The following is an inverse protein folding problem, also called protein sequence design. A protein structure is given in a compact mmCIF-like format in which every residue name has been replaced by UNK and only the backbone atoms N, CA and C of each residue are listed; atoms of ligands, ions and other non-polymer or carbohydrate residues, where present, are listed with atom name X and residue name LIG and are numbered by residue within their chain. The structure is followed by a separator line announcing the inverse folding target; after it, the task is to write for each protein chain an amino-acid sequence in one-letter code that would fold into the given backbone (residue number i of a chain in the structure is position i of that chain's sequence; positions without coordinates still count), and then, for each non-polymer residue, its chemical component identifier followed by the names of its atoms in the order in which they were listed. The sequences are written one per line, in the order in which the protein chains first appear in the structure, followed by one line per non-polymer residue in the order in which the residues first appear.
data_IF_104617702645
#
_entry.id   IF_104617702645
#
_cell.length_a   1.000
_cell.length_b   1.000
_cell.length_c   1.000
_cell.angle_alpha   90.00
_cell.angle_beta   90.00
_cell.angle_gamma   90.00
#
_symmetry.space_group_name_H-M   'P 1'
#
loop_
_entity.id
_entity.type
_entity.pdbx_description
1 polymer ?
#
# COMPACT_ATOMS: atom_id res chain seq x y z
N UNK A 1 14.17 -7.41 -77.82
CA UNK A 1 13.83 -5.77 -77.14
C UNK A 1 12.77 -6.45 -75.89
N UNK A 2 13.26 -5.31 -74.76
CA UNK A 2 12.54 -5.69 -73.66
C UNK A 2 11.05 -5.98 -73.39
N UNK A 3 10.83 -7.01 -72.53
CA UNK A 3 11.29 -5.97 -70.99
C UNK A 3 10.76 -7.19 -70.08
N UNK A 4 11.63 -7.35 -68.97
CA UNK A 4 11.71 -8.39 -67.83
C UNK A 4 11.69 -7.36 -66.88
N UNK A 5 10.74 -6.94 -66.09
CA UNK A 5 10.86 -6.04 -65.01
C UNK A 5 9.30 -7.00 -63.85
N UNK A 6 10.33 -7.39 -62.70
CA UNK A 6 9.14 -7.09 -61.45
C UNK A 6 9.02 -8.10 -61.31
N UNK A 7 9.18 -9.62 -61.11
CA UNK A 7 8.07 -10.07 -59.68
C UNK A 7 9.79 -10.79 -58.80
N UNK A 8 10.08 -10.09 -57.69
CA UNK A 8 10.86 -10.21 -56.84
C UNK A 8 10.35 -9.67 -55.44
N UNK A 9 10.29 -10.79 -54.18
CA UNK A 9 10.28 -10.47 -52.80
C UNK A 9 9.37 -10.76 -52.70
N UNK A 10 8.71 -11.96 -52.57
CA UNK A 10 7.25 -12.09 -51.18
C UNK A 10 7.67 -13.67 -51.15
N UNK A 11 8.73 -13.44 -50.80
CA UNK A 11 9.34 -15.26 -49.26
C UNK A 11 10.14 -14.00 -48.61
N UNK A 12 9.45 -14.48 -47.32
CA UNK A 12 10.37 -13.73 -45.57
C UNK A 12 10.03 -12.87 -45.04
N UNK A 13 8.57 -12.85 -44.77
CA UNK A 13 8.33 -12.75 -43.41
C UNK A 13 7.39 -12.64 -42.78
N UNK A 14 6.41 -13.83 -43.05
CA UNK A 14 5.50 -14.74 -42.31
C UNK A 14 5.57 -15.45 -41.24
N UNK A 15 7.11 -15.66 -40.82
CA UNK A 15 7.81 -16.50 -40.01
C UNK A 15 8.84 -16.32 -38.57
N UNK A 16 8.41 -14.75 -38.78
CA UNK A 16 9.54 -14.40 -37.58
C UNK A 16 8.63 -13.75 -36.89
N UNK A 17 7.40 -13.66 -36.33
CA UNK A 17 6.82 -13.10 -35.24
C UNK A 17 5.64 -13.88 -34.33
N UNK A 18 6.17 -15.18 -34.14
CA UNK A 18 5.30 -15.90 -33.20
C UNK A 18 6.05 -16.20 -31.40
N UNK A 19 7.12 -15.76 -31.72
CA UNK A 19 7.79 -15.44 -30.17
C UNK A 19 7.24 -13.99 -29.53
N UNK A 20 6.85 -14.15 -28.24
CA UNK A 20 6.34 -12.95 -27.76
C UNK A 20 4.79 -12.40 -27.96
N UNK A 21 3.96 -13.59 -27.52
CA UNK A 21 3.73 -13.34 -25.70
C UNK A 21 3.01 -14.11 -25.77
N UNK A 22 3.40 -15.36 -24.98
CA UNK A 22 2.80 -16.15 -23.90
C UNK A 22 2.43 -15.08 -22.76
N UNK A 23 1.72 -14.49 -22.89
CA UNK A 23 1.04 -14.14 -21.63
C UNK A 23 0.38 -15.36 -20.40
N UNK A 24 1.17 -15.31 -19.82
CA UNK A 24 0.98 -16.03 -18.52
C UNK A 24 -0.77 -15.73 -17.93
N UNK A 25 -1.17 -15.78 -17.98
CA UNK A 25 -2.63 -15.39 -17.28
C UNK A 25 -2.73 -15.60 -15.68
N UNK A 26 -1.53 -15.48 -15.24
CA UNK A 26 -1.61 -16.00 -13.75
C UNK A 26 -2.84 -15.55 -12.93
N UNK A 27 -3.60 -16.18 -12.97
CA UNK A 27 -4.45 -15.73 -12.01
C UNK A 27 -4.17 -15.07 -10.79
N UNK A 28 -5.37 -14.57 -10.12
CA UNK A 28 -5.15 -13.88 -9.03
C UNK A 28 -4.31 -15.02 -7.82
N UNK A 29 -2.66 -14.54 -7.58
CA UNK A 29 -1.84 -15.68 -6.81
C UNK A 29 -2.87 -15.26 -5.60
N UNK A 30 -2.69 -16.43 -4.64
CA UNK A 30 -2.49 -16.13 -3.00
C UNK A 30 -1.62 -15.41 -2.75
N UNK A 31 -1.42 -14.13 -2.04
CA UNK A 31 -0.44 -13.88 -1.71
C UNK A 31 -0.41 -14.10 0.07
N UNK A 32 -1.27 -14.48 0.74
CA UNK A 32 -0.81 -15.26 1.79
C UNK A 32 -0.93 -16.90 1.98
N UNK A 33 -0.32 -17.35 1.31
CA UNK A 33 0.42 -18.81 0.91
C UNK A 33 1.21 -19.00 1.98
N UNK A 34 1.28 -19.60 2.96
CA UNK A 34 2.21 -20.21 3.65
C UNK A 34 2.72 -18.82 4.80
N UNK A 35 1.30 -18.18 5.22
CA UNK A 35 1.34 -17.37 6.22
C UNK A 35 0.30 -17.48 7.15
N UNK A 36 0.88 -17.73 8.47
CA UNK A 36 0.16 -17.27 9.33
C UNK A 36 -0.73 -16.21 10.05
N UNK A 37 -1.61 -16.24 10.44
CA UNK A 37 -3.16 -14.90 10.76
C UNK A 37 -2.49 -14.71 12.05
N UNK A 38 -1.84 -13.57 12.54
CA UNK A 38 -1.60 -13.01 13.86
C UNK A 38 -3.33 -12.80 14.53
N UNK A 39 -3.14 -12.73 15.75
CA UNK A 39 -4.62 -11.84 16.61
C UNK A 39 -4.39 -11.01 16.44
N UNK A 40 -5.32 -10.00 16.32
CA UNK A 40 -5.65 -8.84 15.96
C UNK A 40 -6.67 -8.20 16.89
N UNK A 41 -6.20 -7.55 18.04
CA UNK A 41 -7.15 -6.94 18.89
C UNK A 41 -6.43 -5.36 19.41
N UNK A 42 -6.92 -4.63 20.74
CA UNK A 42 -6.37 -3.02 21.24
C UNK A 42 -5.32 -3.49 22.08
N UNK A 43 -5.07 -5.20 22.37
CA UNK A 43 -3.48 -5.27 23.06
C UNK A 43 -2.21 -5.36 21.48
N UNK A 44 -2.46 -5.20 20.71
CA UNK A 44 -1.50 -5.22 19.50
C UNK A 44 -1.53 -3.94 19.13
N UNK A 45 -2.36 -3.19 18.86
CA UNK A 45 -2.52 -2.21 18.29
C UNK A 45 -3.15 -0.77 19.01
N UNK A 46 -2.73 0.28 19.01
CA UNK A 46 -3.50 1.73 19.58
C UNK A 46 -3.40 2.86 18.52
N UNK A 47 -4.27 3.80 19.01
CA UNK A 47 -4.78 4.84 17.67
C UNK A 47 -3.77 5.84 17.86
N UNK A 48 -2.69 6.50 17.26
CA UNK A 48 -2.21 7.51 16.76
C UNK A 48 -3.72 8.70 16.44
N UNK A 49 -3.44 9.76 16.69
CA UNK A 49 -4.60 10.73 16.59
C UNK A 49 -3.81 12.49 16.66
N UNK A 50 -4.34 13.56 16.72
CA UNK A 50 -4.24 14.54 16.96
C UNK A 50 -3.83 14.40 18.61
N UNK A 51 -2.45 15.20 19.13
CA UNK A 51 -2.82 15.15 20.38
C UNK A 51 -3.74 15.89 21.23
N UNK A 52 -4.11 16.93 20.76
CA UNK A 52 -5.38 17.60 21.45
C UNK A 52 -6.60 17.14 21.51
N UNK A 53 -7.01 16.35 20.49
CA UNK A 53 -8.13 15.63 19.92
C UNK A 53 -8.67 14.89 20.95
N UNK A 54 -9.52 14.30 21.36
CA UNK A 54 -10.11 12.72 21.99
C UNK A 54 -10.06 11.40 20.84
N UNK A 55 -9.68 10.37 20.68
CA UNK A 55 -9.72 9.60 19.84
C UNK A 55 -11.30 9.33 19.25
N UNK A 56 -12.34 9.39 20.02
CA UNK A 56 -13.43 9.37 19.74
C UNK A 56 -14.00 10.33 18.31
N UNK A 57 -13.27 11.54 18.37
CA UNK A 57 -13.49 12.46 17.71
C UNK A 57 -12.95 12.66 15.95
N UNK A 58 -12.33 11.63 15.89
CA UNK A 58 -11.05 11.67 14.87
C UNK A 58 -10.74 9.86 14.34
N UNK A 59 -11.68 8.95 15.61
CA UNK A 59 -11.76 7.75 15.32
C UNK A 59 -13.01 7.43 15.48
N UNK A 60 -13.37 5.79 14.57
CA UNK A 60 -14.41 5.08 15.55
C UNK A 60 -14.77 3.51 14.92
N UNK A 61 -15.15 2.60 15.50
CA UNK A 61 -15.16 1.28 15.43
C UNK A 61 -16.32 0.83 15.47
N UNK A 62 -17.27 0.67 14.22
CA UNK A 62 -18.65 0.50 13.80
C UNK A 62 -18.97 -0.69 13.26
N UNK A 63 -19.41 -1.67 14.07
CA UNK A 63 -19.76 -2.71 12.41
C UNK A 63 -18.37 -3.28 11.53
N UNK A 64 -17.82 -3.57 12.45
CA UNK A 64 -16.50 -4.38 12.23
C UNK A 64 -15.81 -3.13 11.24
N UNK A 65 -15.84 -2.04 10.95
CA UNK A 65 -14.97 -0.96 10.22
C UNK A 65 -14.19 -0.34 10.65
N UNK A 66 -12.98 0.18 11.06
CA UNK A 66 -12.45 1.35 11.55
C UNK A 66 -12.49 2.21 10.37
N UNK A 67 -12.92 3.81 11.17
CA UNK A 67 -13.09 5.01 10.19
C UNK A 67 -12.34 5.57 10.98
N UNK A 68 -10.99 6.53 9.91
CA UNK A 68 -10.33 6.95 10.73
C UNK A 68 -10.35 8.18 9.74
N UNK A 69 -10.23 9.61 10.40
CA UNK A 69 -10.29 10.82 9.61
C UNK A 69 -9.54 12.34 10.71
N UNK A 70 -8.68 13.25 9.63
CA UNK A 70 -8.43 14.00 9.78
C UNK A 70 -9.04 15.03 9.27
N UNK A 71 -8.60 16.44 9.84
CA UNK A 71 -8.81 17.93 9.33
C UNK A 71 -6.91 18.25 8.57
N UNK A 72 -6.71 19.62 7.72
CA UNK A 72 -5.56 19.98 7.45
C UNK A 72 -4.78 20.50 8.61
N UNK A 73 -6.15 21.04 9.53
CA UNK A 73 -6.09 21.97 10.83
C UNK A 73 -5.24 21.68 11.83
N UNK A 74 -5.42 19.91 11.89
CA UNK A 74 -5.48 19.60 12.79
C UNK A 74 -3.91 19.28 13.18
N UNK A 75 -3.41 19.39 14.35
CA UNK A 75 -2.33 18.81 15.14
C UNK A 75 -1.50 17.21 14.90
N UNK A 76 -0.52 17.44 15.04
CA UNK A 76 0.37 16.60 14.80
C UNK A 76 0.19 15.46 15.88
N UNK A 77 0.46 13.93 15.83
CA UNK A 77 0.10 13.16 17.02
C UNK A 77 0.99 13.07 18.58
N UNK A 78 1.77 13.87 18.61
CA UNK A 78 2.43 14.17 19.42
C UNK A 78 2.92 15.51 19.73
N UNK A 79 3.15 16.33 21.00
CA UNK A 79 3.55 17.53 20.79
C UNK A 79 4.57 17.81 20.14
N UNK A 80 6.07 17.28 20.34
CA UNK A 80 6.95 17.10 19.11
C UNK A 80 7.01 17.21 17.67
N UNK A 81 5.94 16.36 17.52
CA UNK A 81 6.33 15.89 16.05
C UNK A 81 6.31 17.22 15.15
N UNK A 82 7.15 17.10 13.87
CA UNK A 82 6.94 17.92 13.02
C UNK A 82 6.56 17.36 11.69
N UNK A 83 5.59 16.46 12.49
CA UNK A 83 5.24 15.32 11.17
C UNK A 83 3.76 16.36 10.76
N UNK A 84 2.90 16.44 9.46
CA UNK A 84 1.64 16.75 9.18
C UNK A 84 0.43 16.11 9.96
N UNK A 85 -0.68 15.84 10.35
CA UNK A 85 -1.84 15.32 10.68
C UNK A 85 -1.95 13.70 10.74
N UNK A 86 -2.27 13.02 11.88
CA UNK A 86 -2.89 11.53 11.67
C UNK A 86 -3.95 11.14 12.35
N UNK A 87 -4.99 9.99 11.93
CA UNK A 87 -4.62 8.92 12.36
C UNK A 87 -5.41 7.68 12.25
N UNK A 88 -4.11 6.74 12.82
CA UNK A 88 -3.29 5.79 12.61
C UNK A 88 -3.42 4.46 13.48
N UNK A 89 -4.02 3.69 13.20
CA UNK A 89 -4.09 2.15 13.36
C UNK A 89 -2.56 1.67 13.15
N UNK A 90 -1.70 2.17 14.54
CA UNK A 90 -0.25 2.30 14.97
C UNK A 90 0.17 0.41 15.70
N UNK A 91 0.41 -0.55 14.48
CA UNK A 91 0.77 -1.84 14.79
C UNK A 91 1.88 -2.19 15.44
N UNK A 92 2.28 -1.62 17.40
CA UNK A 92 3.62 -1.94 17.63
C UNK A 92 3.46 -3.53 18.21
N UNK A 93 2.76 -4.42 18.83
CA UNK A 93 2.40 -5.45 19.41
C UNK A 93 3.60 -6.77 18.43
N UNK A 94 3.24 -6.18 17.01
CA UNK A 94 4.25 -7.24 15.99
C UNK A 94 5.55 -6.32 15.13
N UNK A 95 5.92 -5.97 16.09
CA UNK A 95 7.20 -5.64 15.58
C UNK A 95 8.05 -6.22 15.03
N UNK A 96 9.19 -5.86 14.46
CA UNK A 96 10.16 -6.85 13.09
C UNK A 96 11.30 -6.62 12.95
N UNK A 97 12.60 -7.19 12.75
CA UNK A 97 13.63 -6.98 12.47
C UNK A 97 13.95 -8.07 11.05
N UNK A 98 13.25 -9.31 11.26
CA UNK A 98 14.02 -10.16 10.16
C UNK A 98 12.18 -11.09 9.62
N UNK A 99 12.71 -11.71 9.09
CA UNK A 99 11.47 -12.62 8.25
C UNK A 99 10.61 -11.75 7.24
N UNK A 100 9.57 -12.66 6.90
CA UNK A 100 8.72 -12.07 5.63
C UNK A 100 7.24 -11.97 6.28
N UNK A 101 6.59 -10.64 6.41
CA UNK A 101 5.54 -10.37 7.33
C UNK A 101 5.00 -9.72 6.36
N UNK A 102 3.13 -9.72 6.40
CA UNK A 102 2.00 -9.62 5.98
C UNK A 102 1.23 -8.24 6.76
N UNK A 103 0.96 -7.28 5.89
CA UNK A 103 0.11 -6.63 6.36
C UNK A 103 -1.70 -7.05 5.06
N UNK A 104 -2.74 -7.80 5.58
CA UNK A 104 -3.88 -7.31 4.97
C UNK A 104 -4.51 -6.28 5.46
N UNK A 105 -5.48 -5.72 4.28
CA UNK A 105 -7.01 -5.13 4.90
C UNK A 105 -7.40 -4.38 3.59
N UNK A 106 -9.19 -4.77 4.23
CA UNK A 106 -10.06 -4.20 2.73
C UNK A 106 -9.75 -2.71 3.22
N UNK A 107 -9.69 -1.68 2.33
CA UNK A 107 -9.36 -0.24 2.30
C UNK A 107 -10.50 0.42 1.26
N UNK A 108 -10.93 1.62 2.15
CA UNK A 108 -11.98 2.41 1.39
C UNK A 108 -11.68 3.63 1.30
N UNK A 109 -11.66 4.88 0.41
CA UNK A 109 -11.13 5.99 0.64
C UNK A 109 -12.04 6.64 -0.26
N UNK A 110 -12.96 7.91 0.72
CA UNK A 110 -13.66 8.39 0.01
C UNK A 110 -13.35 9.69 -0.79
N UNK A 111 -14.15 9.72 -1.94
CA UNK A 111 -13.98 10.56 -2.99
C UNK A 111 -13.99 12.35 -2.62
N UNK A 112 -12.89 12.89 -2.82
CA UNK A 112 -11.95 13.89 -2.10
C UNK A 112 -11.13 13.79 -1.45
N UNK A 113 -10.53 13.05 -1.23
CA UNK A 113 -9.86 12.81 -0.02
C UNK A 113 -8.65 12.53 -0.43
N UNK A 114 -7.51 13.30 -0.74
CA UNK A 114 -5.77 13.46 -1.43
C UNK A 114 -5.34 13.99 -0.59
N UNK A 115 -4.17 13.55 -0.80
CA UNK A 115 -2.33 14.16 -0.18
C UNK A 115 -2.35 13.11 0.54
N UNK A 116 -2.76 12.14 1.02
CA UNK A 116 -2.92 11.23 2.26
C UNK A 116 -1.65 9.86 2.34
N UNK A 117 -1.47 9.43 3.16
CA UNK A 117 -0.88 8.13 3.37
C UNK A 117 -2.01 7.35 4.10
N UNK A 118 -2.16 5.79 3.64
CA UNK A 118 -3.13 5.53 3.96
C UNK A 118 -2.64 3.75 4.79
N UNK A 119 -1.31 3.46 4.24
CA UNK A 119 -0.70 2.56 5.04
C UNK A 119 0.79 2.57 5.09
N UNK A 120 1.40 1.91 5.71
CA UNK A 120 2.96 2.29 5.95
C UNK A 120 3.32 0.93 6.34
N UNK A 121 5.10 0.81 5.62
CA UNK A 121 5.44 -0.33 6.41
C UNK A 121 6.76 1.27 7.28
N UNK A 122 6.17 1.10 8.47
CA UNK A 122 7.48 2.61 9.49
C UNK A 122 8.78 1.52 9.27
N UNK A 123 9.71 1.99 9.81
CA UNK A 123 11.33 2.03 9.98
C UNK A 123 11.68 1.59 8.70
N UNK A 124 13.21 1.77 8.60
CA UNK A 124 13.96 1.59 7.40
C UNK A 124 15.74 2.38 7.86
N UNK A 125 16.39 2.00 7.36
CA UNK A 125 17.72 2.66 7.27
C UNK A 125 18.01 4.34 7.29
N UNK A 126 18.80 4.83 8.06
CA UNK A 126 18.75 6.49 7.17
C UNK A 126 19.38 6.68 5.99
N UNK A 127 18.31 7.88 4.87
CA UNK A 127 18.23 8.52 6.02
C UNK A 127 16.40 8.73 5.59
N UNK A 128 15.75 7.29 5.92
CA UNK A 128 15.02 6.74 5.86
C UNK A 128 13.73 6.98 6.85
N UNK A 129 12.69 7.17 7.09
CA UNK A 129 11.96 6.43 8.37
C UNK A 129 11.20 5.72 7.59
N UNK A 130 10.55 5.37 6.69
CA UNK A 130 9.67 4.48 6.14
C UNK A 130 10.17 3.28 5.09
N UNK A 131 9.91 2.40 5.01
CA UNK A 131 10.54 1.47 4.14
C UNK A 131 9.62 1.45 2.74
N UNK A 132 8.03 1.21 3.04
CA UNK A 132 6.75 1.19 2.12
C UNK A 132 5.91 2.66 3.23
N UNK A 133 5.19 3.61 1.81
CA UNK A 133 3.76 4.24 1.97
C UNK A 133 2.71 3.73 1.04
N UNK A 134 1.84 3.62 1.09
CA UNK A 134 0.59 3.79 -0.05
C UNK A 134 0.29 4.77 0.20
N UNK A 135 -0.21 5.72 -1.05
CA UNK A 135 -0.63 6.78 -0.92
C UNK A 135 -1.99 7.32 -1.68
N UNK A 136 -2.71 8.31 -1.29
CA UNK A 136 -3.95 8.30 -3.02
C UNK A 136 -3.66 9.91 -2.75
N UNK A 137 -3.43 10.26 -4.34
CA UNK A 137 -2.86 11.57 -4.94
C UNK A 137 -4.37 11.87 -6.11
N UNK A 138 -5.12 12.74 -5.74
CA UNK A 138 -6.34 13.23 -6.87
C UNK A 138 -7.15 11.64 -7.59
N UNK A 139 -7.62 10.71 -6.85
CA UNK A 139 -7.98 9.36 -6.98
C UNK A 139 -7.22 8.09 -7.49
N UNK A 140 -5.82 8.49 -7.26
CA UNK A 140 -4.66 7.50 -7.65
C UNK A 140 -4.19 7.51 -6.47
N UNK A 141 -4.28 5.70 -6.43
CA UNK A 141 -3.36 5.07 -5.26
C UNK A 141 -1.98 4.88 -5.85
N UNK A 142 -1.03 5.14 -5.20
CA UNK A 142 0.26 5.36 -5.05
C UNK A 142 1.15 4.73 -4.39
N UNK A 143 2.80 4.39 -4.87
CA UNK A 143 3.51 3.77 -4.34
C UNK A 143 4.63 5.30 -4.11
N UNK A 144 4.52 5.42 -2.31
CA UNK A 144 5.10 7.23 -2.54
C UNK A 144 4.41 7.59 -3.94
N UNK A 145 4.82 8.82 -4.21
CA UNK A 145 3.99 9.71 -5.21
C UNK A 145 5.10 9.02 -6.79
N UNK A 146 5.52 8.12 -7.14
CA UNK A 146 6.44 7.31 -7.83
C UNK A 146 5.83 6.64 -9.06
N UNK A 147 4.87 6.06 -7.88
CA UNK A 147 4.21 4.98 -9.29
C UNK A 147 2.81 4.70 -8.77
N UNK A 148 1.95 4.96 -9.93
CA UNK A 148 0.42 4.57 -9.92
C UNK A 148 0.30 3.04 -9.62
N UNK A 149 -0.48 2.55 -8.67
CA UNK A 149 -0.92 1.18 -8.33
C UNK A 149 -1.97 1.14 -9.06
N UNK A 150 -3.00 2.19 -8.64
CA UNK A 150 -4.20 1.29 -9.12
C UNK A 150 -5.29 3.18 -9.50
N UNK A 151 -5.13 3.84 -10.30
CA UNK A 151 -6.08 4.98 -10.61
C UNK A 151 -7.96 4.87 -10.54
N UNK A 152 -8.18 5.90 -9.73
CA UNK A 152 -9.80 6.11 -9.63
C UNK A 152 -10.07 5.13 -8.70
N UNK A 153 -9.23 5.08 -7.62
CA UNK A 153 -9.63 4.33 -5.87
C UNK A 153 -10.59 4.50 -5.30
N UNK A 154 -11.20 5.72 -5.59
CA UNK A 154 -12.49 6.27 -4.62
C UNK A 154 -13.49 5.27 -4.43
N UNK A 155 -14.21 5.75 -3.64
CA UNK A 155 -15.48 5.12 -3.04
C UNK A 155 -16.30 3.45 -3.67
N UNK A 156 -14.93 2.69 -3.73
CA UNK A 156 -15.00 1.21 -3.18
C UNK A 156 -14.30 0.82 -2.46
N UNK A 157 -14.50 -0.49 -1.64
CA UNK A 157 -13.63 -1.30 -0.93
C UNK A 157 -12.61 -2.63 -2.04
N UNK A 158 -11.12 -2.15 -1.80
CA UNK A 158 -10.62 -2.78 -2.37
C UNK A 158 -9.71 -3.81 -1.20
N UNK A 159 -9.13 -4.77 -1.14
CA UNK A 159 -8.11 -5.59 -0.74
C UNK A 159 -6.60 -4.85 -0.96
N UNK A 160 -6.01 -4.26 -0.16
CA UNK A 160 -4.73 -4.44 0.05
C UNK A 160 -3.60 -5.14 0.50
N UNK A 161 -2.62 -6.03 0.20
CA UNK A 161 -1.68 -6.73 0.68
C UNK A 161 -0.45 -5.97 0.42
N UNK A 162 0.14 -5.58 1.75
CA UNK A 162 1.88 -5.34 1.59
C UNK A 162 2.53 -6.64 2.40
N UNK A 163 3.75 -7.05 1.26
CA UNK A 163 4.35 -7.65 1.90
C UNK A 163 5.88 -7.35 1.73
N UNK A 164 6.30 -7.32 3.42
CA UNK A 164 7.93 -6.98 3.20
C UNK A 164 8.74 -8.37 3.55
N UNK A 165 9.54 -8.91 3.06
CA UNK A 165 10.43 -9.62 3.04
C UNK A 165 11.73 -8.54 3.32
N UNK A 166 12.18 -8.72 4.40
CA UNK A 166 13.20 -8.41 5.29
C UNK A 166 14.47 -8.32 5.13
N UNK A 167 14.24 -10.42 4.81
CA UNK A 167 15.48 -10.78 4.56
C UNK A 167 16.27 -10.53 3.27
N UNK A 168 15.01 -10.75 2.10
CA UNK A 168 15.39 -10.28 0.62
C UNK A 168 15.76 -8.88 0.02
N UNK A 169 14.56 -8.20 1.25
CA UNK A 169 15.15 -6.36 1.28
C UNK A 169 13.92 -5.99 0.45
N UNK A 170 12.57 -6.67 0.39
CA UNK A 170 11.99 -6.52 -0.73
C UNK A 170 10.35 -6.17 -0.39
N UNK A 171 9.91 -5.20 -0.99
CA UNK A 171 8.65 -5.34 -0.46
C UNK A 171 7.51 -5.26 -2.04
N UNK A 172 6.50 -5.88 -1.82
CA UNK A 172 5.38 -6.44 -2.71
C UNK A 172 3.93 -6.15 -2.35
N UNK A 173 3.18 -5.19 -3.27
CA UNK A 173 2.25 -4.81 -3.10
C UNK A 173 1.61 -5.43 -4.01
N UNK A 174 -0.01 -5.91 -3.29
CA UNK A 174 -1.14 -6.60 -4.51
C UNK A 174 -2.44 -5.78 -3.64
N UNK A 175 -3.16 -5.38 -5.36
CA UNK A 175 -4.23 -5.13 -5.24
C UNK A 175 -5.38 -5.69 -5.36
N UNK A 176 -6.31 -5.89 -4.73
CA UNK A 176 -7.76 -7.53 -5.19
C UNK A 176 -6.60 -8.49 -5.55
N UNK A 177 -5.12 -8.46 -4.91
CA UNK A 177 -5.13 -10.00 -5.12
C UNK A 177 -4.05 -9.79 -6.73
N UNK A 178 -4.10 -9.25 -7.08
CA UNK A 178 -2.76 -8.78 -8.44
C UNK A 178 -1.75 -7.93 -7.98
N UNK A 179 -0.53 -8.32 -8.45
CA UNK A 179 0.99 -7.87 -7.78
C UNK A 179 0.51 -6.82 -8.53
N UNK A 180 0.65 -5.57 -8.21
CA UNK A 180 1.30 -4.05 -8.50
C UNK A 180 2.32 -3.20 -8.55
N UNK A 181 3.08 -3.84 -7.61
CA UNK A 181 4.34 -3.20 -7.37
C UNK A 181 5.69 -4.78 -6.82
N UNK A 182 6.50 -4.64 -7.06
CA UNK A 182 7.55 -5.14 -6.00
C UNK A 182 8.80 -4.24 -6.46
N UNK A 183 9.52 -3.52 -5.33
CA UNK A 183 10.34 -2.20 -4.76
C UNK A 183 11.32 -2.98 -3.55
N UNK A 184 12.35 -2.29 -3.73
CA UNK A 184 13.36 -2.53 -2.77
C UNK A 184 12.88 -1.92 -1.26
N UNK A 185 13.05 -3.05 -0.15
CA UNK A 185 13.30 -2.58 1.08
C UNK A 185 14.07 -1.60 1.10
N UNK A 186 14.53 -0.78 2.41
CA UNK A 186 14.81 0.15 3.29
C UNK A 186 15.77 0.01 4.05
N UNK A 187 16.05 -1.04 4.70
CA UNK A 187 16.97 -1.88 5.68
C UNK A 187 16.12 -1.72 6.63
N UNK A 188 17.16 -1.37 8.27
CA UNK A 188 16.35 -1.00 9.32
C UNK A 188 16.51 -2.64 10.26
N UNK A 189 16.11 -1.94 11.36
CA UNK A 189 16.38 -3.10 12.41
C UNK A 189 15.01 -3.28 13.46
N UNK A 190 14.20 -2.36 13.06
CA UNK A 190 12.63 -2.12 13.66
C UNK A 190 11.91 -1.92 12.14
N UNK A 191 10.28 -2.68 12.13
CA UNK A 191 9.84 -2.14 11.47
C UNK A 191 8.04 -2.79 12.04
N UNK A 192 7.24 -1.54 11.48
CA UNK A 192 5.80 -1.92 12.10
C UNK A 192 4.57 -1.23 11.31
N UNK A 193 3.99 -2.24 10.77
CA UNK A 193 2.91 -1.81 9.47
C UNK A 193 1.85 -0.53 10.69
N UNK A 194 1.52 0.49 9.53
CA UNK A 194 0.25 1.08 10.31
C UNK A 194 -0.45 1.20 9.33
N UNK A 195 -1.76 1.56 9.36
CA UNK A 195 -2.95 1.22 8.47
C UNK A 195 -3.76 2.64 9.43
N UNK A 196 -4.49 3.45 8.36
CA UNK A 196 -5.18 4.87 8.87
C UNK A 196 -5.36 5.89 7.58
N UNK A 197 -5.02 7.23 8.10
CA UNK A 197 -5.07 8.21 7.17
C UNK A 197 -4.30 9.26 8.00
N UNK A 198 -2.91 9.49 7.01
CA UNK A 198 -1.66 10.42 7.44
C UNK A 198 -1.67 11.15 6.11
N UNK A 199 -2.14 12.75 6.54
CA UNK A 199 -1.99 13.97 5.49
C UNK A 199 -0.11 13.77 5.01
N UNK A 200 -0.22 14.37 4.11
CA UNK A 200 1.02 14.38 3.30
C UNK A 200 0.72 15.64 2.49
N UNK A 201 1.79 15.96 1.80
CA UNK A 201 1.78 17.27 0.67
C UNK A 201 0.63 17.28 0.34
N UNK A 202 0.39 18.78 -0.35
CA UNK A 202 -0.53 18.41 -1.49
C UNK A 202 -2.25 18.14 -0.81
N UNK A 203 -2.48 18.04 0.89
CA UNK A 203 -3.68 17.31 1.41
C UNK A 203 -4.81 18.44 1.27
N UNK A 204 -5.77 17.31 1.35
CA UNK A 204 -7.11 17.73 1.21
C UNK A 204 -7.51 18.00 2.70
N UNK A 205 -8.60 19.34 2.69
CA UNK A 205 -8.94 19.63 4.33
C UNK A 205 -9.75 18.92 4.78
N UNK A 206 -10.27 17.74 4.49
CA UNK A 206 -11.18 16.84 5.31
C UNK A 206 -9.97 15.56 4.22
N UNK A 207 -9.84 14.86 5.23
CA UNK A 207 -9.45 13.31 5.16
C UNK A 207 -9.51 12.12 5.60
N UNK A 208 -10.29 11.23 4.89
CA UNK A 208 -10.93 9.98 5.79
C UNK A 208 -10.50 8.81 5.26
N UNK A 209 -9.82 7.49 5.41
CA UNK A 209 -10.02 6.00 5.33
C UNK A 209 -10.61 5.06 6.29
N UNK A 210 -10.98 4.44 5.37
CA UNK A 210 -12.33 3.31 6.51
C UNK A 210 -11.36 1.73 5.96
N UNK A 211 -11.30 0.95 7.06
CA UNK A 211 -10.71 -0.38 7.02
C UNK A 211 -11.71 -1.10 7.87
N UNK A 212 -11.66 -2.28 7.18
CA UNK A 212 -12.10 -3.76 7.08
C UNK A 212 -10.85 -5.11 7.24
N UNK A 213 -11.64 -6.13 8.42
CA UNK A 213 -10.69 -7.22 7.96
C UNK A 213 -9.27 -6.80 7.80
N UNK A 214 -8.79 -6.16 8.78
CA UNK A 214 -7.00 -6.04 9.08
C UNK A 214 -7.19 -7.18 9.55
N UNK A 215 -5.31 -7.70 9.27
CA UNK A 215 -5.08 -8.88 9.59
C UNK A 215 -3.43 -8.67 9.01
N UNK A 216 -2.80 -8.90 10.03
CA UNK A 216 -1.46 -9.26 10.38
C UNK A 216 -0.96 -10.89 10.29
N UNK A 217 0.34 -10.88 9.68
CA UNK A 217 0.44 -12.36 8.73
C UNK A 217 1.94 -12.71 8.97
N UNK A 218 2.43 -13.54 9.49
CA UNK A 218 4.03 -13.60 9.42
C UNK A 218 4.49 -15.15 8.37
N UNK A 219 5.20 -15.16 7.14
CA UNK A 219 5.49 -16.42 7.27
C UNK A 219 5.95 -17.47 8.06
N UNK A 220 5.45 -18.47 7.99
CA UNK A 220 6.29 -20.10 8.44
C UNK A 220 7.54 -19.50 8.05
N UNK A 221 8.62 -20.23 8.64
CA UNK A 221 10.18 -20.58 8.15
C UNK A 221 9.94 -22.23 7.93
#
# INVERSE_FOLDING_TARGET
MNSLFVLGYFYSSCILLLLVHQASSWGPLDPTKSFISLPFNRSYYHIQKPYDVPENQRYSFKNGVHRLWVFATDKPHTITSQTKPRTEIAIQGYNYSSGVWQFEGHAYVPYGTSGICIMQVFGADPPHATTAMIRVYNGSLMYYQESVLVPSIYNRWFRLNVIHDVNAKKVRVYIDGFLKLEAQGRGGTSHAFKCGVYAQNNDSYYMESRWKNVKILKKCD
#
